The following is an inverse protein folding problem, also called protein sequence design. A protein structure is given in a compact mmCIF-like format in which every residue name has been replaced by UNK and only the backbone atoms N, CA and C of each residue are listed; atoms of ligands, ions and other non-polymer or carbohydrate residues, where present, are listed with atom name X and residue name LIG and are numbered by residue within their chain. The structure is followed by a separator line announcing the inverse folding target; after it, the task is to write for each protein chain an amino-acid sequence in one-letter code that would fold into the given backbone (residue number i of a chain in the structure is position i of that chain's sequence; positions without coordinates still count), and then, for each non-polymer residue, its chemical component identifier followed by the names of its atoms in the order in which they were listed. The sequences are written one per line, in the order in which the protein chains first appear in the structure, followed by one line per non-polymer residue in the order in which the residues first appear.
data_IF_259244183099
#
_entry.id   IF_259244183099
#
_cell.length_a   1.000
_cell.length_b   1.000
_cell.length_c   1.000
_cell.angle_alpha   90.00
_cell.angle_beta   90.00
_cell.angle_gamma   90.00
#
_symmetry.space_group_name_H-M   'P 1'
#
loop_
_entity.id
_entity.type
_entity.pdbx_description
1 polymer ?
#
# COMPACT_ATOMS: atom_id res chain seq x y z
N UNK A 1 -30.80 -4.70 -4.73
CA UNK A 1 -30.80 -4.66 -3.63
C UNK A 1 -30.30 -5.85 -2.90
N UNK A 2 -29.77 -5.77 -1.58
CA UNK A 2 -29.26 -7.34 -1.11
C UNK A 2 -30.42 -8.19 -1.03
N UNK A 3 -31.69 -7.83 -1.57
CA UNK A 3 -32.87 -8.75 -1.18
C UNK A 3 -32.65 -9.80 -2.65
N UNK A 4 -32.46 -8.72 -3.76
CA UNK A 4 -31.77 -8.72 -5.38
C UNK A 4 -30.90 -10.31 -5.52
N UNK A 5 -30.19 -10.12 -4.56
CA UNK A 5 -28.95 -11.33 -4.34
C UNK A 5 -29.29 -12.12 -3.74
N UNK A 6 -29.98 -12.15 -3.15
CA UNK A 6 -30.32 -13.18 -1.75
C UNK A 6 -31.68 -14.51 -2.46
N UNK A 7 -32.34 -13.52 -3.20
CA UNK A 7 -33.50 -14.34 -4.73
C UNK A 7 -32.46 -14.77 -5.88
N UNK A 8 -31.59 -13.94 -6.56
CA UNK A 8 -31.39 -14.57 -7.21
C UNK A 8 -29.81 -16.02 -6.91
N UNK A 9 -29.48 -15.74 -5.80
CA UNK A 9 -28.49 -17.38 -5.69
C UNK A 9 -29.32 -18.66 -5.11
N UNK A 10 -30.75 -18.44 -4.95
CA UNK A 10 -31.53 -19.26 -5.10
C UNK A 10 -32.29 -19.67 -6.53
N UNK A 11 -31.78 -19.35 -7.35
CA UNK A 11 -32.78 -19.09 -8.80
C UNK A 11 -31.93 -20.61 -9.33
N UNK A 12 -32.66 -21.12 -9.92
CA UNK A 12 -32.47 -22.40 -10.72
C UNK A 12 -31.19 -22.28 -11.46
N UNK A 13 -30.92 -23.27 -12.21
CA UNK A 13 -29.76 -23.63 -12.96
C UNK A 13 -30.29 -23.25 -14.45
N UNK A 14 -31.45 -23.06 -14.60
CA UNK A 14 -31.66 -22.85 -16.02
C UNK A 14 -31.99 -21.34 -16.46
N UNK A 15 -32.28 -20.79 -15.25
CA UNK A 15 -32.60 -19.53 -14.97
C UNK A 15 -31.80 -18.33 -15.23
N UNK A 16 -32.04 -17.32 -15.54
CA UNK A 16 -30.98 -16.51 -16.16
C UNK A 16 -30.40 -15.58 -14.58
N UNK A 17 -31.14 -15.09 -13.73
CA UNK A 17 -30.92 -14.66 -12.57
C UNK A 17 -30.90 -16.50 -11.61
N UNK A 18 -29.80 -16.11 -11.47
CA UNK A 18 -29.12 -18.00 -10.54
C UNK A 18 -27.90 -17.60 -9.83
N UNK A 19 -27.21 -18.71 -8.62
CA UNK A 19 -25.75 -18.67 -8.48
C UNK A 19 -24.78 -18.12 -8.98
N UNK A 20 -24.77 -18.89 -10.44
CA UNK A 20 -24.11 -19.04 -11.83
C UNK A 20 -23.17 -17.40 -12.05
N UNK A 21 -24.54 -16.94 -12.53
CA UNK A 21 -24.72 -15.41 -12.60
C UNK A 21 -23.44 -14.38 -11.21
N UNK A 22 -24.33 -14.58 -10.14
CA UNK A 22 -23.33 -13.72 -9.44
C UNK A 22 -22.04 -14.22 -9.10
N UNK A 23 -21.53 -15.45 -9.58
CA UNK A 23 -20.18 -15.81 -9.44
C UNK A 23 -19.21 -15.38 -10.58
N UNK A 24 -20.18 -15.34 -11.81
CA UNK A 24 -19.76 -14.78 -12.98
C UNK A 24 -19.29 -12.95 -12.50
N UNK A 25 -20.36 -12.55 -11.94
CA UNK A 25 -20.06 -11.25 -12.10
C UNK A 25 -19.11 -10.71 -10.86
N UNK A 26 -18.99 -11.52 -9.56
CA UNK A 26 -18.25 -10.86 -8.54
C UNK A 26 -17.23 -11.99 -8.14
N UNK A 27 -16.70 -13.55 -9.19
CA UNK A 27 -15.93 -14.49 -8.32
C UNK A 27 -16.37 -15.08 -7.45
N UNK A 28 -15.10 -14.95 -6.40
CA UNK A 28 -15.12 -15.66 -5.12
C UNK A 28 -15.96 -14.65 -4.71
N UNK A 29 -15.71 -13.98 -4.37
CA UNK A 29 -16.77 -12.69 -3.60
C UNK A 29 -17.95 -12.82 -3.82
N UNK A 30 -18.63 -13.52 -4.76
CA UNK A 30 -20.12 -14.28 -4.45
C UNK A 30 -20.54 -14.70 -3.35
N UNK A 31 -19.89 -15.72 -2.46
CA UNK A 31 -20.09 -16.18 -1.63
C UNK A 31 -20.43 -15.67 -0.70
N UNK A 32 -18.98 -14.60 -0.02
CA UNK A 32 -19.92 -13.37 0.74
C UNK A 32 -20.63 -12.49 0.79
N UNK A 33 -20.83 -12.45 -0.61
CA UNK A 33 -22.16 -11.33 -0.44
C UNK A 33 -23.55 -12.00 -0.66
N UNK A 34 -23.51 -13.39 -1.11
CA UNK A 34 -24.52 -13.77 -0.85
C UNK A 34 -24.71 -14.48 0.46
N UNK A 35 -23.99 -14.66 1.53
CA UNK A 35 -23.83 -14.80 2.88
C UNK A 35 -24.84 -14.06 3.55
N UNK A 36 -23.89 -12.72 3.02
CA UNK A 36 -24.49 -11.16 3.70
C UNK A 36 -25.52 -10.43 3.46
N UNK A 37 -26.30 -11.01 2.07
CA UNK A 37 -27.58 -10.71 1.38
C UNK A 37 -28.40 -11.61 2.71
N UNK A 38 -28.29 -12.96 3.03
CA UNK A 38 -28.77 -13.87 3.63
C UNK A 38 -28.71 -13.42 5.39
N UNK A 39 -28.14 -12.27 5.46
CA UNK A 39 -27.90 -11.46 6.86
C UNK A 39 -26.96 -12.57 8.07
N UNK A 40 -26.03 -13.78 6.83
CA UNK A 40 -24.96 -14.38 7.17
C UNK A 40 -23.32 -13.79 7.76
N UNK A 41 -22.83 -13.75 8.75
CA UNK A 41 -21.60 -13.20 8.69
C UNK A 41 -21.07 -13.55 9.80
N UNK A 42 -19.82 -14.13 9.59
CA UNK A 42 -19.33 -15.13 9.97
C UNK A 42 -18.00 -14.78 11.15
N UNK A 43 -17.26 -13.26 10.47
CA UNK A 43 -16.20 -12.45 10.88
C UNK A 43 -16.77 -11.75 12.52
N UNK A 44 -16.34 -12.41 13.45
CA UNK A 44 -16.43 -11.52 15.06
C UNK A 44 -15.32 -10.36 14.69
N UNK A 45 -15.65 -9.39 15.53
CA UNK A 45 -14.92 -8.35 16.28
C UNK A 45 -13.17 -8.98 16.63
N UNK A 46 -13.50 -10.00 17.65
CA UNK A 46 -12.25 -11.08 18.13
C UNK A 46 -11.70 -11.30 16.78
N UNK A 47 -11.62 -11.98 15.68
CA UNK A 47 -11.33 -12.07 14.40
C UNK A 47 -10.60 -11.20 13.46
N UNK A 48 -11.32 -10.37 13.92
CA UNK A 48 -10.76 -8.65 13.17
C UNK A 48 -9.32 -8.35 14.41
N UNK A 49 -9.39 -8.51 15.43
CA UNK A 49 -8.30 -8.03 16.42
C UNK A 49 -7.30 -8.90 16.50
N UNK A 50 -7.24 -10.38 16.25
CA UNK A 50 -6.29 -11.20 16.20
C UNK A 50 -5.96 -11.85 14.52
N UNK A 51 -6.55 -10.88 13.92
CA UNK A 51 -5.71 -11.07 12.54
C UNK A 51 -4.54 -10.11 12.32
N UNK A 52 -3.14 -10.84 11.83
CA UNK A 52 -1.91 -10.60 11.66
C UNK A 52 -2.06 -10.75 10.77
N UNK A 53 -1.85 -9.52 9.78
CA UNK A 53 -1.44 -9.86 8.05
C UNK A 53 -0.23 -9.98 7.85
N UNK A 54 -0.12 -11.21 7.38
CA UNK A 54 1.34 -12.16 6.42
C UNK A 54 2.07 -10.95 5.74
N UNK A 55 1.39 -9.54 5.41
CA UNK A 55 1.72 -8.59 3.91
C UNK A 55 3.13 -8.16 4.53
N UNK A 56 4.24 -8.37 4.28
CA UNK A 56 5.54 -7.48 4.24
C UNK A 56 5.47 -6.16 3.76
N UNK A 57 4.58 -5.40 4.13
CA UNK A 57 4.48 -4.02 2.99
C UNK A 57 3.68 -2.96 4.67
N UNK A 58 4.47 -2.01 4.33
CA UNK A 58 3.44 -0.67 5.22
C UNK A 58 3.67 0.39 4.26
N UNK A 59 2.43 1.21 3.94
CA UNK A 59 2.29 2.12 3.24
C UNK A 59 1.86 3.41 3.91
N UNK A 60 2.00 4.48 3.37
CA UNK A 60 1.59 5.82 3.75
C UNK A 60 0.63 6.50 2.62
N UNK A 61 -0.27 6.58 2.76
CA UNK A 61 -1.08 7.02 1.07
C UNK A 61 -1.78 8.55 1.86
N UNK A 62 -1.49 10.14 0.66
CA UNK A 62 -2.26 10.96 1.07
C UNK A 62 -3.16 11.67 0.50
N UNK A 63 -4.26 11.58 0.13
CA UNK A 63 -4.94 13.02 -0.86
C UNK A 63 -4.59 14.36 -0.13
N UNK A 64 -3.84 15.07 -1.39
CA UNK A 64 -3.65 16.31 -1.15
C UNK A 64 -4.59 17.71 -1.16
N UNK A 65 -4.83 18.37 -0.02
CA UNK A 65 -6.45 19.20 -0.21
C UNK A 65 -6.12 19.80 -2.04
N UNK A 66 -5.11 20.11 -2.07
CA UNK A 66 -5.15 21.14 -3.72
C UNK A 66 -3.99 20.44 -4.66
N UNK A 67 -3.89 20.92 -5.96
CA UNK A 67 -2.74 20.79 -6.73
C UNK A 67 -1.63 21.41 -5.84
N UNK A 68 -0.78 20.65 -5.75
CA UNK A 68 0.71 21.15 -5.45
C UNK A 68 1.70 20.94 -6.07
N UNK A 69 2.56 21.78 -6.41
CA UNK A 69 3.69 22.22 -7.35
C UNK A 69 4.54 20.60 -7.06
N UNK A 70 5.34 20.34 -8.31
CA UNK A 70 6.34 19.64 -7.95
C UNK A 70 7.16 19.70 -6.67
N UNK A 71 8.25 21.06 -6.41
CA UNK A 71 8.86 21.42 -5.38
C UNK A 71 7.97 21.75 -3.49
N UNK A 72 6.77 21.65 -3.90
CA UNK A 72 5.61 21.38 -2.64
C UNK A 72 5.06 20.30 -2.27
N UNK A 73 5.64 19.40 -3.43
CA UNK A 73 5.01 17.95 -3.16
C UNK A 73 6.23 17.12 -2.26
N UNK A 74 7.46 17.68 -3.40
CA UNK A 74 8.79 17.03 -2.44
C UNK A 74 9.09 16.99 -1.52
N UNK A 75 8.58 17.98 -0.51
CA UNK A 75 8.44 18.46 1.04
C UNK A 75 7.49 17.42 1.28
N UNK A 76 6.15 17.01 0.59
CA UNK A 76 5.06 16.12 1.69
C UNK A 76 5.59 14.58 1.33
N UNK A 77 6.37 13.71 0.31
CA UNK A 77 6.74 13.35 -0.06
C UNK A 77 7.87 13.17 0.89
N UNK A 78 8.90 13.30 1.38
CA UNK A 78 9.85 13.72 2.59
C UNK A 78 9.24 13.57 3.87
N UNK A 79 8.21 14.33 4.08
CA UNK A 79 7.17 14.21 5.66
C UNK A 79 6.87 12.93 5.86
N UNK A 80 6.05 12.52 4.86
CA UNK A 80 5.18 10.80 4.24
C UNK A 80 6.12 9.94 4.78
N UNK A 81 7.53 10.07 3.79
CA UNK A 81 8.57 8.98 3.72
C UNK A 81 9.18 8.98 5.69
N UNK A 82 9.27 10.38 6.20
CA UNK A 82 9.88 9.93 7.83
C UNK A 82 8.21 9.48 8.69
N UNK A 83 7.54 9.85 8.19
CA UNK A 83 6.46 9.24 8.91
C UNK A 83 6.28 7.53 8.92
N UNK A 84 6.41 7.20 7.80
CA UNK A 84 6.84 5.25 7.62
C UNK A 84 8.15 4.83 7.93
N UNK A 85 9.18 5.80 7.98
CA UNK A 85 10.48 4.96 8.68
C UNK A 85 10.11 5.20 10.59
N UNK A 86 9.54 6.47 10.84
CA UNK A 86 8.70 6.15 12.48
C UNK A 86 7.88 4.66 12.94
N UNK A 87 7.11 4.71 11.92
CA UNK A 87 6.62 3.35 11.81
C UNK A 87 7.51 1.64 11.91
N UNK A 88 8.32 2.12 10.98
CA UNK A 88 9.05 1.20 10.82
C UNK A 88 10.21 0.75 12.40
N UNK A 89 10.35 2.03 12.36
CA UNK A 89 11.19 2.13 13.85
C UNK A 89 10.64 1.39 15.19
N UNK A 90 9.31 2.09 15.37
CA UNK A 90 8.59 1.67 16.25
C UNK A 90 7.85 0.23 16.37
N UNK A 91 7.58 -0.71 15.20
CA UNK A 91 7.48 -2.41 14.95
C UNK A 91 8.58 -2.85 15.07
N UNK A 92 10.66 -2.21 14.86
CA UNK A 92 11.59 -3.13 14.85
C UNK A 92 11.70 -3.79 13.70
N UNK A 93 10.99 -3.11 12.69
CA UNK A 93 10.73 -3.40 11.36
C UNK A 93 11.90 -2.53 10.40
N UNK A 94 12.84 -3.10 9.29
CA UNK A 94 13.34 -2.82 7.94
C UNK A 94 12.60 -3.41 6.91
N UNK A 95 13.29 -2.22 5.60
CA UNK A 95 12.69 -2.60 4.87
C UNK A 95 13.75 -2.35 3.49
N UNK A 96 13.61 -3.35 2.47
CA UNK A 96 14.95 -3.30 1.17
C UNK A 96 14.48 -3.12 -0.24
N UNK A 97 13.02 -2.83 -0.13
CA UNK A 97 12.30 -1.83 -0.96
C UNK A 97 11.39 -0.52 -0.69
N UNK A 98 11.37 0.25 -1.75
CA UNK A 98 10.24 1.55 -1.79
C UNK A 98 9.67 1.60 -3.42
N UNK A 99 8.52 1.87 -2.50
CA UNK A 99 7.46 2.39 -4.28
C UNK A 99 6.83 3.41 -3.76
N UNK A 100 7.56 4.21 -4.50
CA UNK A 100 6.70 5.89 -4.74
C UNK A 100 5.22 5.30 -5.77
N UNK A 101 4.33 6.34 -5.36
CA UNK A 101 2.87 6.36 -6.38
C UNK A 101 2.48 7.97 -6.14
N UNK A 102 2.18 8.44 -7.70
CA UNK A 102 1.86 9.83 -7.93
C UNK A 102 0.88 9.86 -8.73
N UNK A 103 -0.41 10.40 -8.21
CA UNK A 103 -0.83 10.52 -9.17
C UNK A 103 -1.75 12.66 -9.18
N UNK A 104 -2.16 12.91 -10.60
CA UNK A 104 -1.98 14.15 -10.96
C UNK A 104 -3.29 14.81 -10.61
N UNK A 105 -3.68 15.97 -11.19
CA UNK A 105 -5.09 16.29 -10.90
C UNK A 105 -5.80 15.85 -12.58
N UNK A 106 -6.80 15.32 -12.14
CA UNK A 106 -7.92 14.69 -12.79
C UNK A 106 -8.24 15.37 -14.46
N UNK A 107 -8.04 16.48 -14.23
CA UNK A 107 -8.46 17.56 -14.87
C UNK A 107 -7.79 17.12 -16.79
N UNK A 108 -6.22 17.08 -16.05
CA UNK A 108 -5.18 16.75 -16.89
C UNK A 108 -5.16 14.97 -16.99
N UNK A 109 -5.45 14.63 -18.52
CA UNK A 109 -5.07 13.21 -19.19
C UNK A 109 -3.34 12.71 -18.71
N UNK A 110 -3.58 12.73 -17.50
CA UNK A 110 -1.91 12.69 -17.08
C UNK A 110 -2.23 11.14 -16.28
N UNK A 111 -1.27 9.78 -16.65
CA UNK A 111 -0.97 8.33 -16.37
C UNK A 111 -0.22 9.24 -14.72
N UNK A 112 -0.73 8.21 -14.05
CA UNK A 112 -0.15 8.40 -12.80
C UNK A 112 1.22 7.70 -12.88
N UNK A 113 2.14 8.52 -11.87
CA UNK A 113 3.96 8.18 -11.92
C UNK A 113 4.16 7.22 -11.01
N UNK A 114 4.62 5.57 -11.54
CA UNK A 114 4.79 4.85 -10.21
C UNK A 114 6.53 4.30 -10.08
N UNK A 115 7.23 4.37 -9.62
CA UNK A 115 9.19 3.60 -9.22
C UNK A 115 8.67 2.99 -7.74
N UNK A 116 10.07 2.29 -8.34
CA UNK A 116 10.36 1.17 -7.11
C UNK A 116 12.06 1.80 -6.96
N UNK A 117 12.83 1.57 -5.96
CA UNK A 117 14.00 1.48 -5.18
C UNK A 117 14.44 0.56 -5.01
N UNK A 118 15.32 0.00 -4.67
CA UNK A 118 15.94 -1.16 -3.80
C UNK A 118 17.10 -0.77 -2.90
N UNK A 119 17.01 -0.68 -1.85
CA UNK A 119 18.07 -0.46 -1.22
C UNK A 119 18.94 -1.99 -1.59
N UNK A 120 20.60 -1.71 -1.02
CA UNK A 120 20.95 -2.74 -1.11
C UNK A 120 20.96 -3.42 0.22
N UNK A 121 21.02 -3.09 1.43
CA UNK A 121 20.35 -3.83 2.32
C UNK A 121 19.27 -3.54 3.06
N UNK A 122 18.34 -3.76 3.88
CA UNK A 122 17.45 -4.14 4.75
C UNK A 122 17.78 -2.56 5.64
N UNK A 123 16.98 -1.68 5.60
CA UNK A 123 17.37 -0.63 6.83
C UNK A 123 15.79 -0.13 7.35
N UNK A 124 16.19 0.66 8.49
CA UNK A 124 15.11 1.96 8.64
C UNK A 124 15.91 2.93 9.23
N UNK A 125 16.94 3.52 8.36
CA UNK A 125 17.80 4.49 8.73
C UNK A 125 16.82 5.60 7.55
N UNK A 126 16.29 6.78 8.72
CA UNK A 126 15.98 7.81 8.21
C UNK A 126 16.25 8.39 6.81
N UNK A 127 17.43 9.08 7.02
CA UNK A 127 18.21 9.46 6.14
C UNK A 127 18.41 8.80 4.72
N UNK A 128 18.94 6.92 4.55
CA UNK A 128 18.62 6.43 3.65
C UNK A 128 17.64 6.18 2.68
N UNK A 129 16.88 5.88 3.94
CA UNK A 129 14.85 5.93 3.17
C UNK A 129 14.59 7.21 2.64
N UNK A 130 14.77 8.31 3.14
CA UNK A 130 14.10 9.86 2.70
C UNK A 130 15.07 10.20 1.35
N UNK A 131 16.55 9.96 1.33
CA UNK A 131 16.78 10.47 0.46
C UNK A 131 16.60 9.43 -1.47
N UNK A 132 16.56 8.20 -0.62
CA UNK A 132 16.09 7.43 -2.09
C UNK A 132 14.93 7.48 -2.35
N UNK A 133 14.00 7.47 -1.91
CA UNK A 133 12.42 8.17 -2.09
C UNK A 133 12.27 9.63 -2.98
N UNK A 134 13.48 10.77 -2.28
CA UNK A 134 13.40 11.99 -2.93
C UNK A 134 14.29 11.73 -4.49
N UNK A 135 15.27 10.76 -4.27
CA UNK A 135 15.86 10.51 -5.25
C UNK A 135 14.87 9.88 -6.83
N UNK A 136 14.21 8.77 -6.30
CA UNK A 136 13.07 8.12 -6.77
C UNK A 136 12.09 9.49 -7.32
N UNK A 137 11.47 10.02 -6.58
CA UNK A 137 10.60 11.29 -7.16
C UNK A 137 11.48 12.52 -7.79
N UNK A 138 12.73 12.73 -7.75
CA UNK A 138 13.03 13.44 -8.83
C UNK A 138 13.12 13.26 -10.39
N UNK A 139 13.08 11.53 -10.54
CA UNK A 139 13.82 10.92 -11.59
C UNK A 139 11.94 10.54 -12.08
N UNK A 140 11.04 10.16 -11.39
CA UNK A 140 9.95 9.82 -12.23
C UNK A 140 8.13 11.15 -12.26
N UNK A 141 8.24 11.94 -11.34
CA UNK A 141 7.36 13.03 -10.89
C UNK A 141 7.52 13.87 -12.17
N UNK A 142 6.17 14.02 -12.89
CA UNK A 142 6.26 15.22 -13.73
C UNK A 142 6.05 16.85 -13.04
N UNK A 143 6.92 17.61 -13.42
CA UNK A 143 7.37 19.09 -13.04
C UNK A 143 6.53 19.82 -13.46
N UNK A 144 5.32 19.80 -14.50
CA UNK A 144 4.76 20.58 -14.63
C UNK A 144 3.07 20.34 -14.58
N UNK A 145 2.68 19.08 -14.26
CA UNK A 145 1.42 18.66 -13.46
C UNK A 145 1.22 19.09 -12.63
N UNK A 146 0.07 19.23 -12.42
CA UNK A 146 -0.27 19.64 -10.62
C UNK A 146 -0.62 18.58 -9.98
N UNK A 147 0.06 18.24 -8.78
CA UNK A 147 -0.24 16.67 -7.55
C UNK A 147 -0.80 16.69 -7.03
N UNK A 148 -1.61 15.55 -6.87
CA UNK A 148 -3.27 15.22 -5.81
C UNK A 148 -2.86 14.14 -5.19
N UNK A 149 -2.63 12.92 -5.45
CA UNK A 149 -2.06 11.94 -4.26
C UNK A 149 -0.58 11.66 -4.50
N UNK A 150 -0.18 11.34 -3.15
CA UNK A 150 1.32 10.48 -3.21
C UNK A 150 0.84 9.42 -2.36
N UNK A 151 1.66 8.39 -2.42
CA UNK A 151 1.60 7.09 -1.54
C UNK A 151 3.07 6.77 -1.56
N UNK A 152 3.47 5.99 -0.45
CA UNK A 152 4.82 5.70 -0.35
C UNK A 152 4.79 4.09 0.34
N UNK A 153 4.81 3.28 -0.21
CA UNK A 153 5.26 2.33 0.67
C UNK A 153 6.27 1.49 0.81
N UNK A 154 6.69 0.82 1.86
CA UNK A 154 7.92 0.01 1.61
C UNK A 154 7.56 -1.36 2.03
N UNK A 155 8.34 -2.20 1.19
CA UNK A 155 7.67 -3.79 0.87
C UNK A 155 8.97 -4.25 1.13
N UNK A 156 8.52 -5.82 1.50
CA UNK A 156 9.83 -6.41 2.01
C UNK A 156 10.15 -6.57 3.44
N UNK A 157 9.16 -5.48 3.73
CA UNK A 157 9.80 -5.50 5.43
C UNK A 157 9.53 -6.69 6.33
N UNK A 158 11.08 -6.81 6.96
CA UNK A 158 11.24 -8.11 7.74
C UNK A 158 11.50 -7.38 9.29
N UNK A 159 11.45 -8.22 10.25
CA UNK A 159 12.09 -7.87 11.75
C UNK A 159 13.50 -7.23 11.63
N UNK A 160 13.70 -6.18 11.83
CA UNK A 160 15.36 -5.62 12.53
C UNK A 160 16.18 -6.98 12.24
N UNK A 161 16.01 -8.11 13.53
CA UNK A 161 16.88 -9.45 13.50
C UNK A 161 16.94 -10.07 12.61
N UNK A 162 16.80 -10.23 11.31
CA UNK A 162 17.10 -10.79 9.99
C UNK A 162 17.83 -10.34 9.20
N UNK A 163 18.19 -8.99 9.51
CA UNK A 163 19.56 -7.83 8.77
C UNK A 163 20.88 -9.00 8.98
N UNK A 164 21.12 -9.30 7.95
CA UNK A 164 22.87 -10.19 7.08
C UNK A 164 23.32 -9.75 7.35
N UNK A 165 24.37 -9.01 8.16
CA UNK A 165 25.48 -8.15 8.14
C UNK A 165 26.61 -8.89 7.30
N UNK A 166 27.52 -8.47 5.95
CA UNK A 166 28.31 -8.92 5.56
C UNK A 166 29.76 -8.97 6.27
N UNK A 167 30.59 -10.46 5.89
CA UNK A 167 31.86 -10.27 6.52
C UNK A 167 32.68 -9.22 6.45
N UNK A 168 32.10 -8.11 5.49
CA UNK A 168 33.18 -7.27 5.81
C UNK A 168 32.73 -5.67 6.00
N UNK A 169 31.92 -5.73 6.76
CA UNK A 169 30.58 -4.67 7.29
C UNK A 169 31.84 -4.71 9.02
N UNK A 170 31.73 -3.21 9.07
CA UNK A 170 32.35 -2.86 10.10
C UNK A 170 30.89 -2.53 10.83
N UNK A 171 30.91 -3.26 12.50
CA UNK A 171 29.86 -2.94 12.84
C UNK A 171 29.09 -1.81 13.54
N UNK A 172 30.57 -0.84 13.55
CA UNK A 172 30.59 0.21 14.30
C UNK A 172 30.10 1.40 13.33
N UNK A 173 30.26 1.51 12.27
CA UNK A 173 29.66 2.18 11.19
C UNK A 173 28.10 1.95 10.67
N UNK A 174 27.44 0.48 11.39
CA UNK A 174 26.12 0.84 10.65
C UNK A 174 25.24 1.57 12.06
N UNK A 175 26.00 1.37 12.99
CA UNK A 175 25.52 2.27 14.77
C UNK A 175 25.13 3.46 14.61
N UNK A 176 25.60 4.23 13.64
CA UNK A 176 25.65 5.40 13.73
C UNK A 176 25.07 6.02 12.79
N UNK A 177 24.61 5.56 11.45
CA UNK A 177 23.86 5.96 10.35
C UNK A 177 22.42 5.81 10.79
#
# INVERSE_FOLDING_TARGET
TMGDIARCSVGKENEFYNEELLYKMFGVNAELLIDHAWGYETCRMSDIKNYHSEEHSLSNGQVLMRNYSFDEALVIVREMTDNLVLDLFEKGLVTSSLTLWIAYDHRYEHEASKGTVKLERGSNSSKKIIDAVADLYLRIADRYTGIRRIEVCANRVAPESYVQYSLFDDPKQTDKE
#
